data_IF_574267139663
#
_entry.id   IF_574267139663
#
_cell.length_a   1.000
_cell.length_b   1.000
_cell.length_c   1.000
_cell.angle_alpha   90.00
_cell.angle_beta   90.00
_cell.angle_gamma   90.00
#
_symmetry.space_group_name_H-M   'P 1'
#
loop_
_entity.id
_entity.type
_entity.pdbx_description
1 polymer ?
#
# COMPACT_ATOMS: atom_id res chain seq x y z
N UNK A 1 7.35 -10.54 -15.58
CA UNK A 1 6.31 -10.30 -15.30
C UNK A 1 5.83 -9.42 -15.85
N UNK A 2 5.71 -8.60 -16.67
CA UNK A 2 4.62 -7.92 -17.99
C UNK A 2 4.23 -9.30 -19.06
N UNK A 3 5.02 -9.96 -19.91
CA UNK A 3 4.58 -10.55 -20.53
C UNK A 3 3.71 -11.58 -20.11
N UNK A 4 4.25 -12.24 -18.62
CA UNK A 4 3.48 -13.09 -17.88
C UNK A 4 2.21 -13.07 -17.81
N UNK A 5 1.70 -11.93 -17.34
CA UNK A 5 0.54 -11.20 -17.07
C UNK A 5 -0.27 -10.86 -18.60
N UNK A 6 0.06 -10.29 -19.08
CA UNK A 6 -0.98 -10.35 -20.26
C UNK A 6 -1.07 -11.24 -21.10
N UNK A 7 -0.18 -12.46 -20.94
CA UNK A 7 -0.29 -13.91 -21.27
C UNK A 7 -1.54 -14.43 -20.64
N UNK A 8 -1.69 -14.30 -19.23
CA UNK A 8 -2.36 -14.92 -18.23
C UNK A 8 -4.03 -14.06 -18.19
N UNK A 9 -3.94 -12.87 -18.53
CA UNK A 9 -5.26 -12.24 -18.52
C UNK A 9 -5.97 -11.69 -20.05
N UNK A 10 -4.94 -12.19 -21.06
CA UNK A 10 -5.61 -11.57 -22.58
C UNK A 10 -5.56 -10.00 -22.60
N UNK A 11 -4.57 -9.96 -22.17
CA UNK A 11 -4.54 -7.91 -22.06
C UNK A 11 -3.20 -7.33 -22.94
N UNK A 12 -2.96 -6.22 -23.07
CA UNK A 12 -1.85 -5.24 -23.31
C UNK A 12 -2.06 -4.69 -22.21
N UNK A 13 -0.21 -4.58 -21.38
CA UNK A 13 -0.33 -3.47 -20.32
C UNK A 13 0.74 -2.67 -20.89
N UNK A 14 0.11 -1.54 -20.65
CA UNK A 14 0.72 -0.16 -21.39
C UNK A 14 2.20 0.81 -20.82
N UNK A 15 1.93 0.12 -19.53
CA UNK A 15 3.08 1.06 -18.49
C UNK A 15 2.74 0.33 -17.19
N UNK A 16 4.28 0.19 -16.88
CA UNK A 16 4.29 -0.47 -15.54
C UNK A 16 5.62 0.40 -14.51
N UNK A 17 4.93 0.39 -13.26
CA UNK A 17 5.69 1.26 -12.22
C UNK A 17 6.53 0.11 -11.42
N UNK A 18 7.54 0.18 -11.15
CA UNK A 18 8.42 -0.91 -10.18
C UNK A 18 9.21 0.20 -9.34
N UNK A 19 8.92 -0.45 -8.18
CA UNK A 19 9.27 0.22 -6.78
C UNK A 19 9.83 -1.08 -5.57
N UNK A 20 10.70 -0.33 -4.81
CA UNK A 20 11.48 -1.66 -3.45
C UNK A 20 10.80 -0.98 -2.37
N UNK A 21 11.42 -1.34 -1.23
CA UNK A 21 11.27 -0.78 -0.04
C UNK A 21 11.85 0.69 0.54
N UNK A 22 12.64 1.12 -0.21
CA UNK A 22 13.40 2.49 -0.20
C UNK A 22 12.04 3.44 -0.72
N UNK A 23 12.61 3.07 -2.14
CA UNK A 23 11.32 4.03 -3.03
C UNK A 23 10.51 4.13 -2.32
N UNK A 24 9.39 2.68 -1.80
CA UNK A 24 8.07 2.89 -0.84
C UNK A 24 8.31 3.98 -0.12
N UNK A 25 9.11 3.75 1.05
CA UNK A 25 8.94 4.65 2.28
C UNK A 25 9.16 5.97 1.89
N UNK A 26 10.03 6.18 0.75
CA UNK A 26 10.34 8.04 0.41
C UNK A 26 9.11 8.42 -0.54
N UNK A 27 8.35 7.02 -1.30
CA UNK A 27 7.03 7.96 -1.74
C UNK A 27 6.02 8.29 -0.59
N UNK A 28 6.05 7.35 0.66
CA UNK A 28 5.16 7.70 1.97
C UNK A 28 4.94 9.05 2.27
N UNK A 29 6.41 9.41 2.61
CA UNK A 29 7.50 10.27 3.18
C UNK A 29 6.86 11.84 2.41
N UNK A 30 7.16 11.45 1.10
CA UNK A 30 7.13 12.83 0.27
C UNK A 30 5.71 13.13 0.46
N UNK A 31 4.79 12.02 0.46
CA UNK A 31 3.14 12.71 0.74
C UNK A 31 2.62 12.79 2.49
N UNK A 32 3.47 12.78 2.96
CA UNK A 32 3.14 13.32 4.31
C UNK A 32 2.39 12.15 5.09
N UNK A 33 2.00 10.72 4.27
CA UNK A 33 1.83 9.94 5.22
C UNK A 33 0.42 9.45 4.14
N UNK A 34 -0.40 8.54 4.68
CA UNK A 34 -1.27 7.77 3.84
C UNK A 34 -2.30 7.46 4.82
N UNK A 35 -4.32 7.51 4.54
CA UNK A 35 -5.19 7.15 5.20
C UNK A 35 -5.86 6.20 4.80
N UNK A 36 -6.22 5.04 5.70
CA UNK A 36 -6.60 4.36 5.28
C UNK A 36 -7.83 3.60 5.95
N UNK A 37 -8.95 3.11 5.96
CA UNK A 37 -9.39 2.23 6.88
C UNK A 37 -9.17 0.57 7.02
N UNK A 38 -8.67 0.12 8.34
CA UNK A 38 -8.34 -1.37 8.31
C UNK A 38 -9.31 -1.69 9.05
N UNK A 39 -9.72 -2.98 8.91
CA UNK A 39 -11.06 -3.55 8.67
C UNK A 39 -10.91 -5.07 10.11
N UNK A 40 -9.67 -5.00 10.37
CA UNK A 40 -9.09 -5.86 11.65
C UNK A 40 -7.87 -5.03 12.11
N UNK A 41 -8.37 -5.22 13.78
CA UNK A 41 -6.57 -5.25 14.54
C UNK A 41 -6.07 -6.06 13.88
N UNK A 42 -4.69 -6.17 14.40
CA UNK A 42 -3.43 -6.69 13.55
C UNK A 42 -2.04 -6.27 14.20
N UNK A 43 -1.10 -6.88 14.76
CA UNK A 43 0.23 -6.01 15.10
C UNK A 43 1.44 -6.99 13.89
N UNK A 44 2.00 -6.19 12.91
CA UNK A 44 2.80 -6.35 12.13
C UNK A 44 3.63 -7.20 12.60
N UNK A 45 4.14 -8.41 12.60
CA UNK A 45 5.79 -9.02 12.54
C UNK A 45 7.04 -8.67 12.27
N UNK A 46 6.63 -7.69 11.00
CA UNK A 46 8.39 -7.49 10.60
C UNK A 46 8.40 -5.73 11.59
N UNK A 47 7.84 -4.95 11.99
CA UNK A 47 7.98 -3.85 12.51
C UNK A 47 7.80 -3.66 13.69
N UNK A 48 6.86 -4.74 14.24
CA UNK A 48 6.19 -4.83 15.75
C UNK A 48 5.24 -3.92 15.87
N UNK A 49 5.26 -3.30 15.06
CA UNK A 49 3.33 -2.33 15.52
C UNK A 49 2.53 -2.55 15.09
N UNK A 50 1.59 -2.05 16.03
CA UNK A 50 -0.15 -2.34 16.05
C UNK A 50 -0.60 -1.10 15.75
N UNK A 51 -1.94 -2.10 15.19
CA UNK A 51 -3.27 -1.49 14.10
C UNK A 51 -4.19 -1.69 14.29
N UNK A 52 -5.11 -0.86 14.98
CA UNK A 52 -6.57 -0.83 15.59
C UNK A 52 -7.24 -1.26 13.99
N UNK A 53 -8.47 -1.63 14.38
CA UNK A 53 -9.11 -1.31 13.49
C UNK A 53 -9.95 -0.34 13.48
N UNK A 54 -10.82 0.82 12.59
CA UNK A 54 -10.85 1.82 11.49
C UNK A 54 -10.09 2.72 11.01
N UNK A 55 -10.51 3.94 10.96
CA UNK A 55 -9.34 4.83 10.45
C UNK A 55 -7.91 4.86 10.82
N UNK A 56 -7.18 4.80 10.12
CA UNK A 56 -5.20 4.73 10.83
C UNK A 56 -4.48 5.89 9.92
N UNK A 57 -4.34 6.14 10.38
CA UNK A 57 -2.80 7.58 9.58
C UNK A 57 -1.76 6.41 9.65
N UNK A 58 -0.84 6.39 8.59
CA UNK A 58 0.36 5.84 8.39
C UNK A 58 1.72 6.80 7.82
N UNK A 59 2.30 6.87 8.94
CA UNK A 59 3.56 7.41 8.46
C UNK A 59 4.49 5.63 7.55
N UNK A 60 5.50 6.22 6.86
CA UNK A 60 6.14 5.25 5.66
C UNK A 60 6.35 4.45 6.32
N UNK A 61 7.30 3.74 7.57
CA UNK A 61 7.18 2.83 8.24
C UNK A 61 6.08 1.84 8.59
N UNK A 62 5.28 2.46 9.09
CA UNK A 62 3.30 1.86 9.02
C UNK A 62 3.31 1.53 7.97
N UNK A 63 3.03 2.12 7.11
CA UNK A 63 2.82 1.55 5.92
C UNK A 63 3.20 0.34 5.16
N UNK A 64 4.67 0.29 5.60
CA UNK A 64 5.47 -0.54 5.30
C UNK A 64 5.19 -2.00 5.80
N UNK A 65 4.97 -1.66 7.08
CA UNK A 65 4.57 -3.04 8.14
C UNK A 65 3.11 -3.31 7.59
N UNK A 66 2.38 -2.66 7.08
CA UNK A 66 0.89 -2.60 6.95
C UNK A 66 0.54 -3.57 5.73
N UNK A 67 1.78 -3.20 4.67
CA UNK A 67 1.08 -4.07 3.29
C UNK A 67 2.07 -5.54 3.27
N UNK A 68 3.35 -5.62 4.50
CA UNK A 68 4.02 -6.40 4.37
C UNK A 68 3.40 -7.95 5.50
N UNK A 69 2.69 -7.41 6.54
CA UNK A 69 1.71 -8.57 7.53
C UNK A 69 1.34 -9.40 6.36
N UNK A 70 1.49 -10.60 6.99
CA UNK A 70 0.32 -11.88 6.46
C UNK A 70 -0.52 -12.74 7.42
N UNK A 71 0.72 -12.75 8.50
CA UNK A 71 0.63 -14.64 9.02
C UNK A 71 -0.75 -14.21 10.16
N UNK A 72 -0.42 -13.17 11.05
CA UNK A 72 -1.16 -13.00 11.75
C UNK A 72 -2.78 -12.23 10.81
N UNK A 73 -2.69 -12.11 10.23
CA UNK A 73 -4.45 -11.92 9.63
C UNK A 73 -5.57 -12.53 8.85
N UNK A 74 -6.37 -12.66 8.79
CA UNK A 74 -7.39 -13.84 9.91
C UNK A 74 -7.71 -14.19 7.60
N UNK A 75 -7.44 -13.73 6.51
CA UNK A 75 -7.36 -14.19 5.55
C UNK A 75 -5.57 -14.53 5.09
N UNK A 76 -4.93 -14.32 5.80
CA UNK A 76 -3.48 -14.57 5.69
C UNK A 76 -3.60 -13.46 4.43
N UNK A 77 -2.79 -14.17 3.31
CA UNK A 77 -1.89 -13.48 2.40
C UNK A 77 -3.10 -12.70 1.40
N UNK A 78 -4.75 -13.12 0.99
CA UNK A 78 -5.51 -12.44 0.85
C UNK A 78 -5.91 -11.25 1.10
N UNK A 79 -5.64 -11.10 2.52
CA UNK A 79 -5.64 -9.95 3.10
C UNK A 79 -4.56 -8.86 2.87
N UNK A 80 -3.29 -9.53 3.25
CA UNK A 80 -2.37 -8.69 2.79
C UNK A 80 -2.35 -8.08 1.62
N UNK A 81 -2.62 -8.85 0.36
CA UNK A 81 -2.78 -8.27 -0.58
C UNK A 81 -4.28 -7.07 -0.81
N UNK A 82 -5.31 -7.46 -0.02
CA UNK A 82 -6.08 -6.31 0.40
C UNK A 82 -5.70 -4.76 0.86
N UNK A 83 -4.97 -5.26 1.91
CA UNK A 83 -4.40 -4.05 2.08
C UNK A 83 -3.06 -3.30 1.47
N UNK A 84 -2.46 -4.04 0.23
CA UNK A 84 -1.83 -3.43 -0.77
C UNK A 84 -2.46 -2.64 -1.25
N UNK A 85 -3.93 -3.00 -1.91
CA UNK A 85 -4.93 -2.56 -2.89
C UNK A 85 -5.42 -0.78 -2.07
N UNK A 86 -5.87 -1.35 -0.68
CA UNK A 86 -6.11 0.17 0.30
C UNK A 86 -4.93 1.52 0.15
N UNK A 87 -3.71 1.10 0.32
CA UNK A 87 -2.37 1.58 0.34
C UNK A 87 -2.29 1.94 -1.14
N UNK A 88 -2.55 1.30 -2.27
CA UNK A 88 -2.32 1.66 -3.82
C UNK A 88 -3.67 2.95 -3.59
N UNK A 89 -5.09 3.06 -3.17
CA UNK A 89 -6.06 3.73 -2.96
C UNK A 89 -5.54 5.22 -2.49
N UNK A 90 -5.10 4.87 -1.14
CA UNK A 90 -4.89 6.17 -0.53
C UNK A 90 -3.89 6.79 -1.16
N UNK A 91 -2.77 6.15 -1.61
CA UNK A 91 -1.64 7.15 -2.52
C UNK A 91 -2.17 8.24 -3.61
N UNK A 92 -3.23 7.32 -4.50
CA UNK A 92 -4.10 7.89 -5.36
C UNK A 92 -4.76 9.06 -5.06
N UNK A 93 -5.11 9.29 -3.96
CA UNK A 93 -5.99 9.84 -3.47
C UNK A 93 -4.70 11.03 -2.78
N UNK A 94 -4.42 10.76 -2.46
CA UNK A 94 -2.94 11.59 -2.28
C UNK A 94 -2.42 12.84 -3.55
N UNK A 95 -1.96 11.86 -4.32
CA UNK A 95 -1.87 12.29 -5.70
C UNK A 95 -2.64 12.88 -6.57
N UNK A 96 -3.68 13.14 -6.10
CA UNK A 96 -4.56 13.34 -7.10
C UNK A 96 -5.50 14.43 -6.53
N UNK A 97 -4.46 15.20 -4.86
CA UNK A 97 -4.72 16.24 -4.43
C UNK A 97 -4.62 18.07 -4.86
N UNK A 98 -5.62 18.74 -4.87
CA UNK A 98 -4.46 19.89 -5.86
C UNK A 98 -3.48 20.38 -5.87
N UNK A 99 -2.95 20.41 -4.48
CA UNK A 99 -1.67 20.49 -3.81
C UNK A 99 -0.49 19.47 -5.03
N UNK A 100 -0.63 18.08 -4.32
CA UNK A 100 0.13 17.53 -5.03
C UNK A 100 0.18 17.40 -6.72
N UNK A 101 -1.04 17.59 -7.25
CA UNK A 101 -1.43 17.75 -8.64
C UNK A 101 -0.29 19.64 -8.91
N UNK A 102 -0.58 20.52 -8.24
CA UNK A 102 0.04 21.77 -8.62
C UNK A 102 1.38 21.65 -9.03
N UNK A 103 1.64 20.63 -8.04
CA UNK A 103 3.59 20.60 -7.59
C UNK A 103 4.39 19.64 -8.15
N UNK A 104 2.94 19.00 -9.74
CA UNK A 104 3.86 17.62 -10.09
C UNK A 104 5.15 18.21 -11.19
#
# INVERSE_FOLDING_TARGET
>A
SIHTLENLYGVDINYYVRLNFTSFLKLIDLLGGIDVYNDQEFTAHTNGKYYPAGNVHLDSEQALGFVRERYSLADGDRDRGRNQQKVIVAILQKLTSTEALKNY
#
